data_IF_414143780835
#
_entry.id   IF_414143780835
#
_cell.length_a   1.000
_cell.length_b   1.000
_cell.length_c   1.000
_cell.angle_alpha   90.00
_cell.angle_beta   90.00
_cell.angle_gamma   90.00
#
_symmetry.space_group_name_H-M   'P 1'
#
loop_
_entity.id
_entity.type
_entity.pdbx_description
1 polymer ?
#
# COMPACT_ATOMS: atom_id res chain seq x y z
N UNK A 1 1.46 13.16 -7.79
CA UNK A 1 1.09 11.94 -8.51
C UNK A 1 1.01 12.02 -10.19
N UNK A 2 1.35 10.75 -10.48
CA UNK A 2 1.37 11.14 -12.04
C UNK A 2 0.05 11.25 -12.72
N UNK A 3 -0.39 12.07 -13.68
CA UNK A 3 -1.52 11.90 -14.18
C UNK A 3 -1.87 10.82 -15.10
N UNK A 4 -0.72 10.44 -15.84
CA UNK A 4 -1.22 9.11 -17.12
C UNK A 4 -1.34 7.84 -16.16
N UNK A 5 -1.07 7.73 -14.98
CA UNK A 5 -1.43 6.10 -14.16
C UNK A 5 -2.77 6.69 -13.50
N UNK A 6 -3.46 7.90 -12.97
CA UNK A 6 -4.57 8.14 -12.55
C UNK A 6 -5.65 7.98 -13.65
N UNK A 7 -5.68 8.39 -14.74
CA UNK A 7 -6.21 8.37 -15.92
C UNK A 7 -6.31 6.84 -16.05
N UNK A 8 -5.38 6.22 -16.78
CA UNK A 8 -5.36 4.85 -16.52
C UNK A 8 -6.42 4.34 -15.81
N UNK A 9 -6.41 3.95 -14.45
CA UNK A 9 -6.88 3.60 -13.27
C UNK A 9 -8.01 4.00 -13.45
N UNK A 10 -8.45 5.17 -13.93
CA UNK A 10 -10.08 5.61 -13.76
C UNK A 10 -10.37 4.93 -15.05
N UNK A 11 -9.89 5.14 -15.89
CA UNK A 11 -10.59 4.10 -17.13
C UNK A 11 -10.31 2.90 -17.13
N UNK A 12 -9.69 1.58 -16.69
CA UNK A 12 -10.04 0.80 -16.02
C UNK A 12 -11.26 0.78 -15.00
N UNK A 13 -11.50 1.38 -14.20
CA UNK A 13 -12.18 1.51 -13.63
C UNK A 13 -13.75 1.59 -13.75
N UNK A 14 -14.03 2.30 -14.96
CA UNK A 14 -15.09 2.78 -15.63
C UNK A 14 -15.58 1.52 -16.44
N UNK A 15 -14.58 0.42 -16.97
CA UNK A 15 -14.86 -0.43 -17.82
C UNK A 15 -14.71 -1.82 -17.26
N UNK A 16 -15.35 -1.77 -15.99
CA UNK A 16 -15.74 -2.60 -14.98
C UNK A 16 -14.70 -3.61 -14.83
N UNK A 17 -12.82 -3.47 -14.90
CA UNK A 17 -12.34 -4.04 -14.56
C UNK A 17 -10.93 -3.63 -13.61
N UNK A 18 -11.40 -3.53 -12.10
CA UNK A 18 -11.13 -3.16 -11.15
C UNK A 18 -9.83 -3.98 -10.26
N UNK A 19 -8.90 -4.37 -11.58
CA UNK A 19 -8.10 -5.39 -10.70
C UNK A 19 -6.74 -4.13 -10.90
N UNK A 20 -5.54 -4.94 -10.67
CA UNK A 20 -4.07 -4.24 -10.46
C UNK A 20 -3.57 -5.34 -9.44
N UNK A 21 -1.98 -5.06 -10.44
CA UNK A 21 -0.84 -5.91 -9.81
C UNK A 21 -0.30 -4.78 -9.18
N UNK A 22 0.24 -5.43 -7.57
CA UNK A 22 0.94 -4.66 -6.83
C UNK A 22 2.20 -5.31 -6.72
N UNK A 23 3.32 -4.38 -6.55
CA UNK A 23 4.98 -4.90 -6.97
C UNK A 23 5.66 -3.77 -5.97
N UNK A 24 6.60 -4.45 -5.11
CA UNK A 24 7.53 -3.63 -4.80
C UNK A 24 8.70 -3.63 -5.93
N UNK A 25 9.07 -2.05 -5.52
CA UNK A 25 10.15 -1.40 -6.04
C UNK A 25 11.54 -1.91 -5.15
N UNK A 26 12.16 -2.16 -6.20
CA UNK A 26 14.18 -2.25 -5.45
C UNK A 26 14.39 -1.28 -4.81
N UNK A 27 14.25 0.21 -5.18
CA UNK A 27 14.91 1.05 -4.52
C UNK A 27 14.33 1.86 -4.09
N UNK A 28 14.41 2.07 -2.73
CA UNK A 28 13.40 2.16 -2.05
C UNK A 28 13.49 3.55 -1.98
N UNK A 29 14.50 4.47 -2.26
CA UNK A 29 15.20 5.93 -2.62
C UNK A 29 14.95 6.66 -4.05
N UNK A 30 14.37 6.02 -4.95
CA UNK A 30 13.48 6.64 -5.95
C UNK A 30 12.41 7.35 -6.02
N UNK A 31 12.29 8.75 -5.74
CA UNK A 31 10.71 9.08 -6.33
C UNK A 31 10.08 9.04 -7.33
N UNK A 32 10.49 8.17 -8.50
CA UNK A 32 9.65 8.34 -9.34
C UNK A 32 8.53 7.50 -8.99
N UNK A 33 7.00 8.04 -9.36
CA UNK A 33 5.91 6.94 -8.89
C UNK A 33 5.88 5.56 -9.92
N UNK A 34 6.20 6.26 -11.50
CA UNK A 34 5.93 5.46 -12.76
C UNK A 34 7.48 4.68 -12.73
N UNK A 35 7.48 3.68 -13.27
CA UNK A 35 8.74 2.93 -13.29
C UNK A 35 8.89 2.98 -15.01
N UNK A 36 10.65 2.77 -15.11
CA UNK A 36 10.28 2.44 -17.10
C UNK A 36 11.23 1.16 -17.37
N UNK A 37 11.82 0.68 -16.47
CA UNK A 37 12.07 -0.92 -16.63
C UNK A 37 11.95 -1.68 -15.75
N UNK A 38 11.23 -3.13 -15.93
CA UNK A 38 11.04 -4.27 -15.26
C UNK A 38 12.36 -4.16 -14.51
N UNK A 39 13.35 -4.44 -14.68
CA UNK A 39 14.81 -4.73 -13.55
C UNK A 39 14.61 -3.63 -12.53
N UNK A 40 13.67 -2.54 -12.27
CA UNK A 40 13.50 -1.62 -11.25
C UNK A 40 12.57 -2.51 -10.22
N UNK A 41 11.75 -3.35 -10.50
CA UNK A 41 10.37 -3.91 -9.36
C UNK A 41 11.16 -5.55 -9.30
N UNK A 42 10.72 -6.10 -7.96
CA UNK A 42 10.80 -7.41 -7.86
C UNK A 42 9.67 -8.13 -8.60
N UNK A 43 9.99 -9.50 -8.94
CA UNK A 43 9.31 -10.46 -10.44
C UNK A 43 7.98 -11.04 -9.73
N UNK A 44 8.27 -11.11 -8.28
CA UNK A 44 6.97 -11.18 -7.60
C UNK A 44 6.05 -10.61 -7.13
N UNK A 45 4.36 -9.87 -7.03
CA UNK A 45 3.77 -9.16 -6.57
C UNK A 45 2.32 -10.07 -5.99
N UNK A 46 1.77 -9.10 -6.05
CA UNK A 46 0.28 -9.77 -5.52
C UNK A 46 -1.01 -9.33 -6.35
N UNK A 47 -1.95 -10.05 -6.84
CA UNK A 47 -2.77 -9.43 -7.79
C UNK A 47 -3.99 -9.37 -6.67
N UNK A 48 -4.38 -7.89 -6.88
CA UNK A 48 -5.07 -7.23 -6.32
C UNK A 48 -6.65 -6.51 -6.86
N UNK A 49 -7.77 -6.87 -6.04
CA UNK A 49 -9.21 -6.04 -6.53
C UNK A 49 -8.98 -4.76 -6.02
N UNK A 50 -9.22 -3.70 -6.68
CA UNK A 50 -10.29 -2.26 -6.13
C UNK A 50 -11.47 -2.71 -5.61
N UNK A 51 -11.50 -2.88 -4.32
CA UNK A 51 -12.74 -2.39 -3.52
C UNK A 51 -13.44 -1.29 -3.79
N UNK A 52 -13.01 0.06 -3.55
CA UNK A 52 -13.06 1.76 -2.86
C UNK A 52 -12.01 2.50 -4.18
N UNK A 53 -12.30 3.29 -4.48
CA UNK A 53 -11.34 4.48 -5.16
C UNK A 53 -12.40 5.54 -4.93
N UNK A 54 -11.63 6.38 -4.16
CA UNK A 54 -11.65 7.88 -4.09
C UNK A 54 -10.59 8.59 -4.41
N UNK A 55 -11.77 9.30 -5.92
CA UNK A 55 -11.28 10.50 -6.25
C UNK A 55 -11.06 11.84 -5.50
N UNK A 56 -9.57 12.25 -5.41
CA UNK A 56 -9.25 13.63 -5.07
C UNK A 56 -8.62 14.76 -5.89
N UNK A 57 -8.75 14.36 -7.39
CA UNK A 57 -8.49 14.90 -8.52
C UNK A 57 -7.02 14.68 -8.67
N UNK A 58 -6.31 15.40 -7.76
CA UNK A 58 -5.02 15.12 -8.34
C UNK A 58 -4.06 14.36 -7.41
N UNK A 59 -5.13 13.30 -6.77
CA UNK A 59 -4.48 11.96 -5.97
C UNK A 59 -5.81 11.28 -5.94
N UNK A 60 -5.23 9.83 -5.86
CA UNK A 60 -6.33 8.75 -5.87
C UNK A 60 -6.01 8.15 -4.51
N UNK A 61 -7.33 7.62 -3.91
CA UNK A 61 -6.99 7.02 -2.87
C UNK A 61 -7.51 5.41 -3.12
N UNK A 62 -7.00 4.54 -2.83
CA UNK A 62 -7.46 3.19 -3.41
C UNK A 62 -7.40 2.53 -2.01
N UNK A 63 -8.44 1.49 -2.08
CA UNK A 63 -8.44 0.37 -0.88
C UNK A 63 -8.68 -1.28 -2.07
N UNK A 64 -7.68 -1.81 -1.69
CA UNK A 64 -7.16 -2.93 -2.91
C UNK A 64 -7.20 -4.11 -1.66
N UNK A 65 -8.17 -5.38 -1.91
CA UNK A 65 -7.79 -6.72 -1.29
C UNK A 65 -6.98 -7.32 -2.48
N UNK A 66 -6.24 -7.97 -1.41
CA UNK A 66 -5.00 -8.88 -2.31
C UNK A 66 -5.66 -10.14 -2.11
N UNK A 67 -5.59 -11.11 -3.56
CA UNK A 67 -6.43 -12.40 -3.54
C UNK A 67 -5.35 -13.21 -4.11
N UNK A 68 -3.97 -13.15 -4.85
CA UNK A 68 -3.01 -14.13 -5.48
C UNK A 68 -1.50 -13.35 -5.79
N UNK A 69 -0.73 -14.51 -5.17
CA UNK A 69 0.46 -13.96 -5.93
C UNK A 69 0.74 -14.15 -7.53
N UNK A 70 1.04 -12.88 -7.98
CA UNK A 70 1.65 -12.72 -9.42
C UNK A 70 3.42 -13.04 -9.84
N UNK A 71 3.16 -13.07 -11.02
CA UNK A 71 5.04 -12.87 -11.52
C UNK A 71 5.05 -11.91 -12.82
N UNK A 72 5.61 -11.13 -12.99
CA UNK A 72 5.54 -10.27 -14.06
C UNK A 72 6.61 -11.19 -15.13
N UNK A 73 6.09 -11.75 -16.78
CA UNK A 73 6.44 -12.52 -17.41
C UNK A 73 6.60 -11.37 -18.84
N UNK A 74 6.12 -10.26 -18.70
CA UNK A 74 6.55 -9.58 -19.99
C UNK A 74 6.03 -7.93 -19.94
N UNK A 75 6.33 -6.94 -20.61
CA UNK A 75 5.54 -6.00 -20.51
C UNK A 75 4.42 -5.62 -21.68
N UNK A 76 3.62 -5.34 -21.33
CA UNK A 76 2.46 -5.00 -22.20
C UNK A 76 2.28 -3.36 -22.75
N UNK A 77 2.49 -2.92 -24.06
CA UNK A 77 2.47 -1.71 -24.38
C UNK A 77 0.78 -1.52 -24.93
N UNK A 78 0.26 -0.93 -23.96
CA UNK A 78 -0.51 -0.55 -24.89
C UNK A 78 -0.74 1.25 -25.12
N UNK A 79 -0.87 1.42 -26.75
CA UNK A 79 -0.38 2.60 -27.42
C UNK A 79 -1.74 2.99 -26.82
N UNK A 80 -1.48 3.97 -25.93
CA UNK A 80 -2.38 5.56 -25.68
C UNK A 80 -2.86 6.20 -26.64
N UNK A 81 -3.29 5.79 -28.04
CA UNK A 81 -4.15 6.02 -28.85
C UNK A 81 -5.27 6.34 -27.97
N UNK A 82 -5.17 7.85 -27.93
CA UNK A 82 -6.27 9.05 -27.79
C UNK A 82 -7.74 7.91 -28.70
N UNK A 83 -9.32 8.06 -27.70
CA UNK A 83 -10.11 7.52 -28.56
C UNK A 83 -10.36 7.69 -29.89
N UNK A 84 -10.11 6.72 -30.35
CA UNK A 84 -10.27 6.76 -31.62
C UNK A 84 -11.68 7.59 -32.41
N UNK A 85 -11.21 9.32 -32.61
CA UNK A 85 -12.58 10.12 -32.61
C UNK A 85 -12.57 9.94 -34.48
N UNK A 86 -13.32 9.58 -34.97
CA UNK A 86 -13.77 8.81 -36.09
C UNK A 86 -14.36 7.46 -36.42
N UNK A 87 -15.50 7.13 -35.45
CA UNK A 87 -16.85 6.29 -35.59
C UNK A 87 -17.73 7.33 -36.01
N UNK A 88 -18.14 8.09 -37.13
CA UNK A 88 -19.56 8.54 -37.22
C UNK A 88 -20.23 7.23 -36.72
N UNK A 89 -21.10 8.17 -35.86
CA UNK A 89 -22.19 7.15 -35.48
C UNK A 89 -23.79 7.23 -36.21
N UNK A 90 -23.83 6.23 -37.25
CA UNK A 90 -25.02 6.62 -38.48
C UNK A 90 -26.19 6.24 -37.34
N UNK A 91 -26.94 6.64 -37.30
CA UNK A 91 -28.63 6.42 -36.06
C UNK A 91 -28.98 6.49 -37.40
N UNK A 92 -29.59 5.11 -37.63
CA UNK A 92 -30.97 4.78 -38.59
C UNK A 92 -32.51 4.27 -37.74
N UNK A 93 -33.18 5.51 -38.30
CA UNK A 93 -34.44 5.75 -37.76
C UNK A 93 -35.63 4.49 -38.81
N UNK A 94 -36.03 3.87 -38.52
CA UNK A 94 -36.57 2.41 -39.22
C UNK A 94 -38.06 3.26 -40.09
N UNK A 95 -38.55 4.13 -39.35
CA UNK A 95 -39.68 4.67 -39.43
C UNK A 95 -39.91 6.18 -40.88
N UNK A 96 -38.65 6.66 -41.24
CA UNK A 96 -38.81 7.41 -41.66
C UNK A 96 -37.20 7.20 -42.63
N UNK A 97 -37.02 6.71 -43.61
CA UNK A 97 -36.02 6.27 -44.19
C UNK A 97 -34.98 7.61 -44.51
N UNK A 98 -34.08 7.76 -43.39
CA UNK A 98 -33.41 9.11 -43.10
C UNK A 98 -32.04 8.77 -42.55
N UNK A 99 -30.85 9.52 -42.54
CA UNK A 99 -29.58 9.14 -42.11
C UNK A 99 -29.18 10.77 -42.05
N UNK A 100 -29.40 10.72 -40.56
CA UNK A 100 -28.22 12.28 -40.32
C UNK A 100 -27.19 11.74 -39.41
N UNK A 101 -25.93 12.45 -40.29
CA UNK A 101 -24.71 12.86 -39.58
C UNK A 101 -24.34 13.50 -38.51
N UNK A 102 -23.94 13.00 -37.23
CA UNK A 102 -23.58 14.47 -36.68
C UNK A 102 -22.26 14.36 -36.38
N UNK A 103 -21.73 15.38 -36.92
CA UNK A 103 -20.37 15.56 -36.29
C UNK A 103 -19.88 16.16 -35.21
N UNK A 104 -18.96 16.08 -34.34
CA UNK A 104 -19.10 16.81 -33.38
C UNK A 104 -17.29 17.56 -33.80
N UNK A 105 -17.26 18.99 -33.58
CA UNK A 105 -16.35 19.26 -33.85
C UNK A 105 -15.31 19.82 -32.94
N UNK A 106 -13.68 19.38 -33.47
CA UNK A 106 -12.44 19.52 -32.56
C UNK A 106 -12.28 21.05 -32.87
N UNK A 107 -11.60 21.38 -31.94
CA UNK A 107 -10.92 23.08 -31.99
C UNK A 107 -9.72 22.71 -32.84
N UNK A 108 -9.86 24.36 -33.78
CA UNK A 108 -8.30 24.04 -34.91
C UNK A 108 -7.28 23.96 -34.56
N UNK A 109 -6.60 23.78 -33.31
CA UNK A 109 -5.01 23.50 -32.74
C UNK A 109 -4.81 22.09 -33.30
N UNK A 110 -6.06 20.90 -33.20
CA UNK A 110 -5.30 20.00 -33.45
C UNK A 110 -5.29 19.58 -35.04
N UNK A 111 -6.33 20.14 -35.95
CA UNK A 111 -5.89 20.20 -37.04
C UNK A 111 -4.76 20.53 -37.90
N UNK A 112 -3.86 21.59 -37.39
CA UNK A 112 -2.88 22.20 -37.35
C UNK A 112 -1.92 21.29 -37.03
N UNK A 113 -1.82 20.76 -35.94
CA UNK A 113 -0.99 19.53 -36.17
C UNK A 113 -1.00 18.02 -36.73
N UNK A 114 -2.16 17.77 -36.82
CA UNK A 114 -2.51 16.75 -38.04
C UNK A 114 -1.93 17.37 -39.45
N UNK A 115 -2.21 18.24 -39.72
CA UNK A 115 -1.54 18.46 -41.45
C UNK A 115 -0.16 19.05 -41.09
N UNK A 116 0.71 19.09 -39.95
CA UNK A 116 2.01 19.04 -40.24
C UNK A 116 2.53 17.45 -40.09
N UNK A 117 2.26 16.28 -39.66
CA UNK A 117 2.80 15.05 -39.10
C UNK A 117 2.16 14.20 -40.19
N UNK A 118 1.05 14.58 -41.08
CA UNK A 118 0.41 13.82 -42.71
C UNK A 118 1.63 14.37 -43.83
N UNK A 119 2.33 15.64 -43.81
CA UNK A 119 2.70 15.88 -44.49
C UNK A 119 4.94 15.29 -44.51
N UNK A 120 4.84 14.64 -43.34
CA UNK A 120 6.09 14.20 -43.00
C UNK A 120 6.12 12.37 -43.03
N UNK A 121 4.76 11.99 -43.30
CA UNK A 121 4.05 10.58 -43.39
C UNK A 121 4.19 10.62 -44.70
N UNK A 122 3.69 11.71 -45.66
CA UNK A 122 3.74 11.33 -47.32
C UNK A 122 5.52 11.37 -47.70
N UNK A 123 6.12 11.93 -47.26
CA UNK A 123 7.51 11.36 -47.76
C UNK A 123 8.17 10.31 -47.40
N UNK A 124 7.85 9.93 -46.80
CA UNK A 124 8.15 8.07 -46.26
C UNK A 124 7.38 7.21 -47.05
N UNK A 125 6.07 7.36 -48.14
CA UNK A 125 5.15 6.31 -48.53
C UNK A 125 5.49 6.41 -50.00
N UNK A 126 6.21 6.55 -50.78
CA UNK A 126 6.58 6.94 -52.26
C UNK A 126 7.36 5.40 -52.39
N UNK A 127 6.74 4.21 -52.38
CA UNK A 127 7.58 3.11 -52.46
C UNK A 127 6.36 1.84 -52.07
N UNK A 128 6.07 1.04 -53.33
CA UNK A 128 5.18 -0.39 -52.75
C UNK A 128 3.32 -0.27 -53.54
N UNK A 129 3.09 0.06 -54.10
CA UNK A 129 1.92 -0.43 -54.79
C UNK A 129 1.43 -1.80 -54.89
N UNK A 130 0.64 -2.48 -54.41
CA UNK A 130 -0.07 -3.10 -55.52
C UNK A 130 -1.35 -4.25 -54.78
N UNK A 131 -2.61 -4.23 -55.32
CA UNK A 131 -3.45 -4.17 -55.43
C UNK A 131 -4.39 -5.88 -54.46
N UNK A 132 -5.22 -6.28 -53.88
CA UNK A 132 -6.79 -6.55 -54.15
C UNK A 132 -7.27 -6.88 -53.33
N UNK A 133 -8.98 -6.80 -53.32
CA UNK A 133 -10.20 -6.60 -52.31
C UNK A 133 -9.89 -7.99 -51.46
N UNK A 134 -10.92 -7.87 -50.80
CA UNK A 134 -11.81 -8.90 -50.04
C UNK A 134 -12.05 -9.41 -48.26
N UNK A 135 -12.79 -8.77 -48.01
CA UNK A 135 -14.24 -9.00 -47.15
C UNK A 135 -13.39 -8.61 -45.15
N UNK A 136 -14.08 -7.78 -44.34
CA UNK A 136 -13.53 -7.67 -43.02
C UNK A 136 -14.33 -8.74 -42.27
N UNK A 137 -13.34 -10.11 -41.93
CA UNK A 137 -13.72 -10.46 -40.78
C UNK A 137 -13.19 -10.43 -39.66
N UNK A 138 -13.96 -9.95 -38.43
CA UNK A 138 -13.83 -9.52 -37.24
C UNK A 138 -11.94 -10.07 -36.54
N UNK A 139 -10.94 -9.25 -36.61
CA UNK A 139 -10.07 -9.83 -36.35
C UNK A 139 -9.83 -9.51 -34.51
N UNK A 140 -9.62 -10.04 -33.95
CA UNK A 140 -8.99 -9.45 -32.46
C UNK A 140 -8.19 -9.11 -32.15
N UNK A 141 -7.81 -7.70 -31.02
CA UNK A 141 -6.84 -6.85 -31.63
C UNK A 141 -5.82 -7.31 -31.83
N UNK A 142 -4.77 -6.93 -33.13
CA UNK A 142 -3.34 -7.72 -33.44
C UNK A 142 -2.64 -7.07 -32.21
N UNK A 143 -2.26 -7.73 -31.43
CA UNK A 143 -0.54 -7.44 -30.55
C UNK A 143 0.26 -7.39 -31.61
N UNK A 144 0.65 -5.75 -31.26
CA UNK A 144 1.91 -5.56 -32.19
C UNK A 144 2.46 -5.40 -30.90
N UNK A 145 3.79 -6.48 -31.40
CA UNK A 145 5.22 -6.30 -30.38
C UNK A 145 5.84 -5.69 -31.31
N UNK A 146 6.48 -4.47 -30.29
CA UNK A 146 6.70 -2.94 -30.80
C UNK A 146 8.20 -3.52 -31.16
N UNK A 147 9.02 -2.64 -31.54
CA UNK A 147 10.31 -2.58 -31.89
C UNK A 147 11.77 -2.32 -31.17
N UNK A 148 12.73 -3.07 -30.59
CA UNK A 148 13.26 -2.63 -29.66
C UNK A 148 13.81 -0.80 -30.08
N UNK A 149 13.41 0.33 -28.63
CA UNK A 149 13.94 1.07 -28.84
C UNK A 149 12.99 2.75 -28.58
N UNK A 150 11.39 2.19 -28.39
CA UNK A 150 10.93 3.38 -27.89
C UNK A 150 10.70 2.96 -26.12
N UNK A 151 11.22 3.71 -25.28
CA UNK A 151 11.28 3.70 -23.77
C UNK A 151 9.75 4.44 -23.43
N UNK A 152 8.81 3.68 -23.34
CA UNK A 152 7.24 4.46 -22.17
C UNK A 152 7.30 3.72 -21.11
N UNK A 153 6.77 4.50 -20.15
CA UNK A 153 6.68 3.77 -19.01
C UNK A 153 5.85 2.69 -18.41
N UNK A 154 6.36 1.66 -17.82
CA UNK A 154 5.73 0.66 -17.04
C UNK A 154 4.16 1.05 -16.60
N UNK A 155 3.40 1.05 -17.70
CA UNK A 155 1.86 1.14 -17.04
C UNK A 155 1.08 -0.12 -16.87
N UNK A 156 1.81 -1.31 -17.67
CA UNK A 156 0.78 -2.24 -17.43
C UNK A 156 1.91 -3.76 -18.55
N UNK A 157 1.64 -4.49 -17.33
CA UNK A 157 2.66 -6.07 -17.66
C UNK A 157 1.50 -6.87 -17.59
N UNK A 158 2.10 -8.01 -18.62
CA UNK A 158 1.40 -9.60 -18.59
C UNK A 158 1.92 -10.20 -16.83
N UNK A 159 0.80 -10.57 -16.69
CA UNK A 159 1.31 -11.69 -15.48
C UNK A 159 0.48 -13.02 -15.30
N UNK A 160 1.65 -13.88 -14.95
CA UNK A 160 1.69 -15.27 -14.80
C UNK A 160 0.96 -15.78 -13.17
N UNK A 161 -0.35 -17.04 -12.68
CA UNK A 161 -0.67 -16.85 -11.37
C UNK A 161 0.54 -17.73 -11.06
N UNK A 162 1.22 -17.57 -10.36
CA UNK A 162 2.09 -18.32 -9.15
C UNK A 162 0.93 -18.93 -8.82
N UNK A 163 1.25 -20.90 -8.87
CA UNK A 163 0.66 -21.60 -8.05
C UNK A 163 1.82 -22.26 -6.86
N UNK A 164 1.34 -22.57 -5.72
CA UNK A 164 2.58 -23.28 -4.47
C UNK A 164 2.38 -24.69 -5.42
N UNK A 165 2.92 -25.77 -5.11
CA UNK A 165 3.07 -27.31 -4.70
C UNK A 165 1.76 -27.51 -3.91
N UNK A 166 1.73 -28.99 -4.34
CA UNK A 166 0.64 -29.56 -3.05
C UNK A 166 1.43 -29.44 -2.05
N UNK A 167 1.30 -29.04 -0.89
CA UNK A 167 2.44 -29.50 0.51
C UNK A 167 1.84 -30.75 1.32
N UNK A 168 3.23 -31.14 1.48
CA UNK A 168 3.07 -32.42 2.20
C UNK A 168 3.07 -31.88 3.51
N UNK A 169 1.80 -32.50 3.94
CA UNK A 169 1.65 -32.54 5.74
C UNK A 169 2.82 -33.61 6.35
N UNK A 170 4.38 -33.09 6.27
CA UNK A 170 5.12 -33.51 7.13
C UNK A 170 4.84 -33.35 8.82
N UNK A 171 4.92 -33.98 9.72
CA UNK A 171 5.49 -33.83 11.01
C UNK A 171 5.74 -32.34 11.51
N UNK A 172 7.48 -32.03 11.05
CA UNK A 172 7.93 -30.81 10.77
C UNK A 172 6.99 -29.89 10.37
N UNK A 173 6.34 -29.71 9.07
CA UNK A 173 5.67 -28.60 8.87
C UNK A 173 4.58 -28.16 9.90
N UNK A 174 3.97 -29.43 10.21
CA UNK A 174 2.31 -29.61 11.81
C UNK A 174 3.48 -28.42 12.89
N UNK A 175 4.43 -29.02 13.44
CA UNK A 175 5.43 -28.54 14.31
C UNK A 175 5.56 -26.94 14.17
N UNK A 176 6.05 -26.46 12.73
CA UNK A 176 6.35 -25.00 12.46
C UNK A 176 5.14 -24.55 12.41
N UNK A 177 4.15 -24.87 11.82
CA UNK A 177 2.76 -23.86 12.06
C UNK A 177 2.07 -23.89 13.19
N UNK A 178 2.51 -24.85 14.18
CA UNK A 178 1.66 -24.54 15.35
C UNK A 178 2.58 -23.92 16.52
N UNK A 179 3.95 -23.81 16.07
CA UNK A 179 5.16 -22.67 16.29
C UNK A 179 4.53 -21.44 16.32
N UNK A 180 4.46 -20.80 15.16
CA UNK A 180 3.98 -19.50 14.32
C UNK A 180 2.65 -19.05 14.92
N UNK A 181 1.42 -20.25 15.02
CA UNK A 181 0.17 -19.88 15.99
C UNK A 181 0.43 -19.59 17.23
N UNK A 182 1.27 -20.21 18.24
CA UNK A 182 2.06 -19.88 19.24
C UNK A 182 1.99 -18.49 19.51
N UNK A 183 2.94 -18.25 19.14
CA UNK A 183 3.87 -16.61 18.53
C UNK A 183 3.10 -15.84 18.25
N UNK A 184 2.06 -15.85 16.83
CA UNK A 184 1.29 -14.76 16.63
C UNK A 184 -0.27 -14.57 17.81
N UNK A 185 -0.46 -15.74 18.57
CA UNK A 185 -0.85 -15.90 19.75
C UNK A 185 -0.63 -14.66 20.89
N UNK A 186 1.04 -15.18 21.28
CA UNK A 186 1.57 -14.03 21.95
C UNK A 186 1.87 -12.73 21.71
N UNK A 187 2.15 -12.55 20.43
CA UNK A 187 1.87 -11.00 20.10
C UNK A 187 0.52 -10.63 19.91
N UNK A 188 -0.89 -10.88 19.85
CA UNK A 188 -1.69 -10.71 19.89
C UNK A 188 -2.60 -10.18 21.73
N UNK A 189 -1.43 -11.26 22.32
CA UNK A 189 -1.84 -10.92 23.99
C UNK A 189 -1.13 -9.55 24.65
N UNK A 190 -0.03 -8.95 23.81
CA UNK A 190 0.53 -8.32 24.30
C UNK A 190 0.22 -6.70 23.58
N UNK A 191 -0.54 -6.95 22.11
CA UNK A 191 -1.07 -5.74 22.08
C UNK A 191 -2.03 -6.08 21.38
N UNK A 192 -3.45 -5.51 22.28
CA UNK A 192 -4.46 -5.33 21.71
C UNK A 192 -5.24 -4.90 20.60
N UNK A 193 -4.49 -3.86 20.17
CA UNK A 193 -4.88 -3.44 18.98
C UNK A 193 -4.66 -4.26 17.59
N UNK A 194 -3.85 -5.27 17.80
CA UNK A 194 -3.68 -6.20 16.48
C UNK A 194 -4.76 -7.46 16.62
N UNK A 195 -5.95 -7.56 17.80
CA UNK A 195 -6.75 -8.29 17.62
C UNK A 195 -7.99 -8.24 17.18
N UNK A 196 -8.43 -6.63 16.92
CA UNK A 196 -9.27 -6.21 15.92
C UNK A 196 -8.58 -6.07 14.60
N UNK A 197 -7.82 -6.00 14.39
CA UNK A 197 -7.21 -6.28 12.40
C UNK A 197 -7.36 -7.63 12.77
N UNK A 198 -6.87 -8.50 13.60
CA UNK A 198 -6.74 -9.95 13.10
C UNK A 198 -8.76 -10.85 13.03
N UNK A 199 -9.18 -10.60 14.00
CA UNK A 199 -10.75 -10.94 13.83
C UNK A 199 -11.28 -10.08 12.29
N UNK A 200 -11.21 -9.15 12.15
CA UNK A 200 -11.32 -8.75 10.78
C UNK A 200 -11.16 -9.50 9.11
N UNK A 201 -9.51 -10.37 9.80
CA UNK A 201 -9.26 -11.16 9.29
C UNK A 201 -9.84 -12.77 8.95
N UNK A 202 -9.73 -12.82 9.98
CA UNK A 202 -10.30 -14.45 10.23
C UNK A 202 -11.69 -14.65 10.27
N UNK A 203 -12.45 -13.28 10.31
CA UNK A 203 -14.11 -14.13 9.82
C UNK A 203 -14.45 -13.37 8.04
N UNK A 204 -13.11 -13.87 7.87
CA UNK A 204 -13.50 -13.72 6.35
C UNK A 204 -12.66 -14.87 5.24
N UNK A 205 -11.75 -15.53 6.60
CA UNK A 205 -11.47 -16.71 5.97
C UNK A 205 -10.89 -17.75 7.31
N UNK A 206 -12.03 -18.69 7.72
CA UNK A 206 -12.32 -19.93 8.78
C UNK A 206 -11.21 -20.63 8.82
N UNK A 207 -10.33 -20.89 7.59
CA UNK A 207 -9.51 -21.91 7.04
C UNK A 207 -8.02 -21.15 7.20
N UNK A 208 -7.73 -20.24 7.52
CA UNK A 208 -6.49 -19.60 7.48
C UNK A 208 -5.64 -20.40 8.53
N UNK A 209 -6.10 -21.07 9.11
CA UNK A 209 -4.74 -21.77 10.39
C UNK A 209 -5.04 -23.12 9.83
N UNK A 210 -5.46 -23.60 8.65
CA UNK A 210 -5.06 -24.93 7.98
C UNK A 210 -4.15 -24.89 7.14
N UNK A 211 -3.93 -23.48 6.31
CA UNK A 211 -2.90 -23.62 5.42
C UNK A 211 -1.57 -22.67 6.30
N UNK A 212 -0.26 -23.20 5.83
CA UNK A 212 0.81 -22.53 6.26
C UNK A 212 1.01 -21.95 5.48
N UNK A 213 0.49 -21.74 4.06
CA UNK A 213 0.92 -20.54 3.59
C UNK A 213 0.24 -19.34 3.80
N UNK A 214 -1.13 -19.38 4.25
CA UNK A 214 -1.77 -18.14 4.64
C UNK A 214 -1.35 -17.66 5.87
N UNK A 215 -0.80 -18.68 6.78
CA UNK A 215 -0.51 -18.02 7.95
C UNK A 215 0.70 -17.44 8.20
N UNK A 216 1.61 -17.71 7.30
CA UNK A 216 2.99 -16.80 6.68
C UNK A 216 2.67 -15.62 6.44
N UNK A 217 1.57 -15.53 5.20
CA UNK A 217 1.43 -14.38 4.62
C UNK A 217 0.82 -13.04 6.11
N UNK A 218 -0.25 -13.94 6.82
CA UNK A 218 -0.91 -13.53 7.77
C UNK A 218 0.37 -12.95 9.08
N UNK A 219 1.23 -13.90 9.23
CA UNK A 219 2.40 -13.77 10.16
C UNK A 219 3.55 -12.10 9.37
N UNK A 220 3.23 -11.76 8.11
CA UNK A 220 4.19 -11.08 7.72
C UNK A 220 3.40 -9.91 7.75
N UNK A 221 2.17 -9.59 7.89
CA UNK A 221 1.37 -8.59 7.71
C UNK A 221 0.96 -8.45 9.35
N UNK A 222 1.31 -8.86 10.57
CA UNK A 222 1.78 -8.50 11.86
C UNK A 222 3.10 -7.99 12.05
N UNK A 223 4.06 -8.46 11.42
CA UNK A 223 5.32 -7.78 11.79
C UNK A 223 5.60 -6.74 11.09
N UNK A 224 6.60 -5.91 11.62
CA UNK A 224 6.82 -4.61 11.19
C UNK A 224 8.34 -4.90 10.64
N UNK A 225 8.45 -5.70 9.90
CA UNK A 225 9.95 -6.51 9.24
C UNK A 225 10.04 -5.06 7.76
N UNK A 226 11.68 -5.33 7.83
CA UNK A 226 11.64 -4.44 6.45
C UNK A 226 10.92 -5.29 5.05
N UNK A 227 11.00 -4.41 4.05
CA UNK A 227 10.69 -4.22 2.95
C UNK A 227 10.89 -5.44 2.00
N UNK A 228 12.33 -5.73 2.23
CA UNK A 228 13.11 -6.53 1.57
C UNK A 228 12.80 -8.32 2.17
N UNK A 229 12.68 -8.22 3.59
CA UNK A 229 12.71 -9.21 4.31
C UNK A 229 10.95 -9.78 4.02
N UNK A 230 10.08 -8.91 4.16
CA UNK A 230 8.85 -9.64 3.39
C UNK A 230 8.92 -9.63 2.17
N UNK A 231 9.51 -9.42 1.06
CA UNK A 231 9.93 -9.70 -0.35
C UNK A 231 10.27 -11.06 -0.54
N UNK A 232 11.33 -11.46 0.25
CA UNK A 232 11.89 -12.89 0.44
C UNK A 232 10.88 -13.68 0.74
N UNK A 233 9.83 -13.30 1.47
CA UNK A 233 8.90 -14.32 2.22
C UNK A 233 8.08 -14.65 1.16
N UNK A 234 8.03 -13.44 0.43
CA UNK A 234 6.95 -13.30 -1.29
C UNK A 234 7.63 -14.41 -1.86
N UNK A 235 8.55 -14.21 -2.65
CA UNK A 235 9.56 -15.00 -3.42
C UNK A 235 9.28 -16.52 -2.72
N UNK A 236 9.77 -16.96 -1.67
CA UNK A 236 9.73 -18.09 -1.22
C UNK A 236 8.75 -18.95 -1.87
N UNK A 237 9.12 -20.15 -2.73
CA UNK A 237 8.23 -21.12 -2.72
C UNK A 237 8.01 -22.48 -2.18
N UNK A 238 9.41 -22.48 -1.14
CA UNK A 238 9.61 -23.96 -0.47
C UNK A 238 8.67 -23.77 1.16
N UNK A 239 7.43 -24.37 1.21
CA UNK A 239 6.89 -24.26 2.54
C UNK A 239 7.74 -24.05 4.16
N UNK A 240 8.35 -24.63 3.93
CA UNK A 240 9.09 -25.01 5.73
C UNK A 240 9.57 -24.17 5.67
N UNK A 241 10.22 -23.62 4.36
CA UNK A 241 11.61 -22.65 4.28
C UNK A 241 10.78 -21.24 4.66
N UNK A 242 9.75 -21.06 3.77
CA UNK A 242 8.91 -19.50 4.39
C UNK A 242 8.25 -19.72 6.14
N UNK A 243 7.51 -20.87 6.19
CA UNK A 243 7.29 -21.16 7.72
C UNK A 243 8.84 -20.72 9.12
N UNK A 244 9.99 -21.13 8.42
CA UNK A 244 10.85 -20.62 9.31
C UNK A 244 11.48 -19.28 9.09
N UNK A 245 11.18 -18.81 7.72
CA UNK A 245 11.47 -17.10 7.23
C UNK A 245 10.26 -16.19 8.41
N UNK A 246 9.58 -16.89 8.18
CA UNK A 246 7.98 -15.92 8.70
C UNK A 246 8.24 -16.28 10.42
N UNK A 247 8.38 -17.04 10.69
CA UNK A 247 8.76 -17.45 12.66
C UNK A 247 9.76 -16.78 12.80
N UNK A 248 10.97 -16.40 12.20
CA UNK A 248 12.02 -15.73 12.34
C UNK A 248 11.70 -13.83 13.02
N UNK A 249 10.83 -13.80 11.89
CA UNK A 249 10.07 -12.29 11.74
C UNK A 249 9.47 -11.79 13.10
N UNK A 250 8.21 -13.12 13.15
CA UNK A 250 7.46 -13.42 14.50
C UNK A 250 7.98 -13.22 15.66
N UNK A 251 9.35 -14.14 15.58
CA UNK A 251 10.54 -13.55 16.94
C UNK A 251 10.53 -12.64 16.81
N UNK A 252 11.11 -11.95 16.10
CA UNK A 252 12.06 -10.59 16.49
C UNK A 252 10.79 -9.67 16.94
N UNK A 253 9.45 -9.61 16.10
CA UNK A 253 8.93 -8.81 16.66
C UNK A 253 7.88 -9.22 18.11
N UNK A 254 8.01 -10.30 18.45
CA UNK A 254 7.58 -10.75 19.93
C UNK A 254 8.90 -10.37 21.01
N UNK A 255 10.43 -10.02 20.02
CA UNK A 255 10.87 -9.64 21.50
C UNK A 255 10.71 -7.43 21.65
N UNK A 256 10.87 -7.65 20.68
CA UNK A 256 10.34 -5.68 20.22
C UNK A 256 9.16 -5.54 21.01
N UNK A 257 8.14 -6.41 21.27
CA UNK A 257 6.75 -6.29 21.94
C UNK A 257 7.10 -5.99 23.46
N UNK A 258 8.12 -7.19 24.01
CA UNK A 258 8.25 -7.70 24.83
C UNK A 258 9.21 -6.59 25.30
N UNK A 259 10.00 -5.96 24.95
CA UNK A 259 10.92 -4.28 25.11
C UNK A 259 10.03 -3.27 25.54
N UNK A 260 8.84 -3.08 24.40
CA UNK A 260 8.38 -1.75 24.33
C UNK A 260 7.38 -1.97 25.83
N UNK A 261 6.61 -3.16 26.33
CA UNK A 261 5.78 -3.56 26.82
C UNK A 261 6.49 -3.28 28.26
N UNK A 262 8.10 -3.22 28.48
CA UNK A 262 8.61 -2.94 29.61
C UNK A 262 9.18 -1.78 29.74
N UNK A 263 9.33 -1.05 28.29
CA UNK A 263 9.46 0.32 28.60
C UNK A 263 8.38 1.35 29.38
N UNK A 264 7.16 0.58 28.71
CA UNK A 264 5.71 1.01 29.29
C UNK A 264 5.54 1.37 30.39
N UNK A 265 6.02 0.05 31.31
CA UNK A 265 5.69 -0.36 32.27
C UNK A 265 7.27 0.88 33.66
N UNK A 266 8.01 0.49 33.24
CA UNK A 266 9.08 1.19 33.38
C UNK A 266 9.23 3.10 33.36
N UNK A 267 8.28 3.48 32.18
CA UNK A 267 7.78 4.95 32.61
C UNK A 267 6.37 5.15 33.37
N UNK A 268 5.72 4.01 33.12
CA UNK A 268 4.29 3.98 34.20
C UNK A 268 4.57 4.40 35.52
N UNK A 269 5.93 3.58 36.12
CA UNK A 269 6.39 3.43 37.55
C UNK A 269 6.82 5.16 37.77
N UNK A 270 7.44 5.53 36.97
CA UNK A 270 8.29 6.48 37.60
C UNK A 270 7.53 7.54 37.56
N UNK A 271 6.56 7.88 36.16
CA UNK A 271 5.00 8.81 36.59
C UNK A 271 4.40 8.71 37.84
N UNK A 272 4.14 7.22 38.45
CA UNK A 272 3.54 7.10 39.34
C UNK A 272 3.96 7.37 40.54
N UNK A 273 5.46 7.13 40.58
CA UNK A 273 6.45 7.70 41.91
C UNK A 273 6.58 9.35 41.88
N UNK A 274 6.75 9.94 40.90
CA UNK A 274 7.00 11.08 40.73
C UNK A 274 5.44 12.04 41.12
N UNK A 275 4.17 11.29 40.67
CA UNK A 275 3.03 12.08 40.97
C UNK A 275 2.52 11.58 42.23
N UNK A 276 3.34 10.72 42.82
CA UNK A 276 3.17 10.11 44.49
C UNK A 276 3.64 11.30 45.39
N UNK A 277 4.91 11.67 44.81
CA UNK A 277 6.02 12.54 45.80
C UNK A 277 5.14 13.94 45.58
N UNK A 278 4.55 14.08 44.50
CA UNK A 278 4.39 15.47 44.21
C UNK A 278 2.71 15.94 45.07
N UNK A 279 1.87 14.68 45.03
CA UNK A 279 1.09 14.72 45.83
C UNK A 279 0.99 15.16 47.32
N UNK A 280 2.27 14.00 48.05
CA UNK A 280 2.41 14.14 49.47
C UNK A 280 3.38 15.43 49.80
N UNK A 281 3.83 15.80 48.37
CA UNK A 281 4.78 17.47 49.17
C UNK A 281 3.53 18.89 49.34
N UNK A 282 2.74 18.45 48.72
CA UNK A 282 1.30 19.08 48.34
C UNK A 282 0.50 18.89 49.24
N UNK A 283 0.39 17.77 50.25
CA UNK A 283 -0.27 17.56 51.60
C UNK A 283 0.75 17.93 52.33
N UNK A 284 1.88 17.84 52.37
CA UNK A 284 3.13 18.25 53.51
C UNK A 284 2.93 20.08 53.50
N UNK A 285 2.86 21.13 52.71
CA UNK A 285 2.54 21.85 52.41
C UNK A 285 1.35 22.20 52.84
N UNK A 286 0.35 21.87 52.77
CA UNK A 286 -1.09 21.99 53.42
C UNK A 286 -1.02 21.85 55.02
N UNK A 287 -0.78 20.91 55.71
CA UNK A 287 -0.57 20.46 56.49
C UNK A 287 0.74 21.45 57.65
N UNK A 288 1.39 22.11 57.11
CA UNK A 288 2.55 22.87 57.57
C UNK A 288 1.59 24.02 57.47
N UNK A 289 1.42 24.64 56.74
CA UNK A 289 0.08 25.63 56.67
C UNK A 289 -1.10 25.23 57.64
N UNK A 290 -1.79 24.95 57.94
CA UNK A 290 -2.89 23.96 59.25
C UNK A 290 -2.05 24.32 60.10
N UNK A 291 -0.70 23.38 60.52
CA UNK A 291 -0.20 23.52 61.91
C UNK A 291 0.55 25.10 62.46
N UNK A 292 0.44 25.69 61.19
CA UNK A 292 0.51 27.36 62.15
C UNK A 292 2.21 27.05 62.26
N UNK A 293 2.89 26.01 61.40
CA UNK A 293 4.61 25.82 61.45
C UNK A 293 4.79 26.71 60.01
N UNK A 294 4.53 26.64 59.12
CA UNK A 294 4.84 28.10 58.23
C UNK A 294 4.63 29.09 58.88
N UNK A 295 5.57 29.82 59.52
CA UNK A 295 6.08 30.94 59.66
C UNK A 295 5.42 32.29 58.50
N UNK A 296 4.72 32.60 58.65
CA UNK A 296 4.32 33.65 57.28
C UNK A 296 5.64 34.34 56.82
N UNK A 297 6.10 35.21 55.82
CA UNK A 297 7.29 35.42 55.68
C UNK A 297 7.60 36.57 56.77
N UNK A 298 6.28 37.47 56.93
CA UNK A 298 5.86 38.54 58.16
C UNK A 298 6.43 37.74 59.60
N UNK A 299 5.79 36.36 59.82
CA UNK A 299 6.34 36.28 60.92
C UNK A 299 8.11 36.09 61.44
N UNK A 300 8.67 35.83 60.46
CA UNK A 300 9.84 35.53 60.28
C UNK A 300 10.60 36.27 60.17
N UNK A 301 10.43 37.82 59.95
CA UNK A 301 10.74 39.33 59.82
C UNK A 301 10.63 40.15 61.75
N UNK A 302 8.99 39.25 61.41
CA UNK A 302 8.57 40.43 63.00
C UNK A 302 9.61 39.30 64.19
N UNK A 303 9.94 38.27 64.24
CA UNK A 303 10.80 37.42 65.17
C UNK A 303 12.35 38.38 65.07
N UNK A 304 12.76 38.57 63.97
CA UNK A 304 14.22 39.42 64.16
C UNK A 304 14.12 40.70 64.19
N UNK A 305 12.88 40.96 64.32
CA UNK A 305 12.96 42.64 64.89
C UNK A 305 12.85 42.44 66.10
N UNK A 306 11.92 41.42 66.79
CA UNK A 306 12.43 40.91 68.18
C UNK A 306 13.11 41.41 68.82
N UNK A 307 14.19 39.83 68.35
CA UNK A 307 15.56 39.97 69.11
C UNK A 307 16.36 40.91 68.18
N UNK A 308 16.15 42.02 67.68
CA UNK A 308 17.07 43.25 67.56
C UNK A 308 16.28 44.40 68.40
N UNK A 309 15.29 44.30 69.04
CA UNK A 309 15.05 45.44 70.01
C UNK A 309 15.45 44.16 71.59
N UNK A 310 15.75 43.29 71.75
CA UNK A 310 16.13 42.79 73.00
C UNK A 310 17.43 43.03 73.28
N UNK A 311 18.09 43.05 71.91
CA UNK A 311 19.62 43.21 72.27
C UNK A 311 20.01 44.39 72.23
N UNK A 312 18.85 45.76 72.40
CA UNK A 312 19.33 46.90 72.42
C UNK A 312 18.66 47.62 73.85
N UNK A 313 18.07 46.50 74.77
CA UNK A 313 17.86 46.92 75.97
C UNK A 313 18.44 46.42 76.83
#
# INVERSE_FOLDING_TARGET
TNPMLIDLIRRKVKLNQPYIGIFLKKDDDNPNEVMETTKEVYEIGTFAQIQEMQDLGDRLRLVATAHRRIKIVGQLYEDLDAPAAGKEMTIKYPYFNTQIAVSVDEPDAEKRRRKHKLRSKQMRNSNNDHTTDGTPLEEAPKRRLLKEGEQQPLLMVEVENVKHESFKNTEEVKALTQEVIKTIRDIITMNPLYRESLQQMLHQNQRVVDNPVYLCDLGASLSAAEPAELQEILEEMDIPKRLMLSLSLLKKELELSKLQAKIGREVEEKVKQQHRKYILQEQLKVIKKELGIEKDDKDAIGEKYRERIKEKV
#
